data_IF_850466929369
#
_entry.id   IF_850466929369
#
_cell.length_a   1.000
_cell.length_b   1.000
_cell.length_c   1.000
_cell.angle_alpha   90.00
_cell.angle_beta   90.00
_cell.angle_gamma   90.00
#
_symmetry.space_group_name_H-M   'P 1'
#
loop_
_entity.id
_entity.type
_entity.pdbx_description
1 polymer ?
#
# COMPACT_ATOMS: atom_id res chain seq x y z
N UNK A 1 -29.74 36.48 30.70
CA UNK A 1 -29.90 35.44 29.53
C UNK A 1 -28.67 35.42 28.72
N UNK A 2 -27.90 34.78 29.33
CA UNK A 2 -26.15 35.34 28.56
C UNK A 2 -26.51 33.92 27.27
N UNK A 3 -26.77 34.37 26.24
CA UNK A 3 -26.46 33.12 25.34
C UNK A 3 -25.30 33.18 24.37
N UNK A 4 -25.24 31.63 24.59
CA UNK A 4 -23.61 31.52 24.16
C UNK A 4 -23.45 31.09 22.62
N UNK A 5 -22.54 31.37 22.19
CA UNK A 5 -22.45 31.06 20.64
C UNK A 5 -22.77 29.47 20.56
N UNK A 6 -23.29 28.93 19.38
CA UNK A 6 -23.57 27.76 19.12
C UNK A 6 -21.55 27.05 18.48
N UNK A 7 -21.88 25.67 18.62
CA UNK A 7 -20.79 25.04 18.38
C UNK A 7 -20.21 25.16 16.88
N UNK A 8 -19.05 25.19 16.97
CA UNK A 8 -18.27 25.57 15.99
C UNK A 8 -18.32 24.17 15.17
N UNK A 9 -19.11 24.09 14.20
CA UNK A 9 -19.36 22.55 13.38
C UNK A 9 -17.56 22.34 12.73
N UNK A 10 -17.03 21.68 12.97
CA UNK A 10 -15.75 20.98 12.80
C UNK A 10 -15.88 21.20 11.07
N UNK A 11 -15.64 21.94 10.27
CA UNK A 11 -15.21 21.90 9.03
C UNK A 11 -14.77 20.68 8.70
N UNK A 12 -15.45 19.09 8.64
CA UNK A 12 -14.27 18.35 8.04
C UNK A 12 -13.97 18.22 6.65
N UNK A 13 -12.51 18.54 6.38
CA UNK A 13 -12.00 18.91 4.93
C UNK A 13 -11.89 17.71 4.27
N UNK A 14 -12.78 16.67 3.42
CA UNK A 14 -13.43 15.44 3.40
C UNK A 14 -12.03 14.95 2.63
N UNK A 15 -10.91 15.64 2.29
CA UNK A 15 -9.77 15.30 1.24
C UNK A 15 -8.83 14.78 2.05
N UNK A 16 -8.50 15.16 3.83
CA UNK A 16 -7.66 14.67 4.79
C UNK A 16 -7.87 13.44 5.15
N UNK A 17 -9.72 13.51 5.84
CA UNK A 17 -9.80 12.68 6.43
C UNK A 17 -9.89 10.85 5.85
N UNK A 18 -10.27 11.29 4.38
CA UNK A 18 -10.41 10.03 3.99
C UNK A 18 -8.84 9.37 3.76
N UNK A 19 -7.53 9.76 3.97
CA UNK A 19 -6.53 9.34 3.73
C UNK A 19 -6.17 8.63 5.16
N UNK A 20 -6.37 8.84 5.90
CA UNK A 20 -6.29 9.17 7.49
C UNK A 20 -6.97 7.59 8.24
N UNK A 21 -8.05 7.78 7.68
CA UNK A 21 -8.87 6.44 8.02
C UNK A 21 -8.45 5.32 7.21
N UNK A 22 -8.04 5.67 5.67
CA UNK A 22 -7.50 4.53 5.21
C UNK A 22 -6.28 4.04 5.51
N UNK A 23 -5.66 5.03 5.97
CA UNK A 23 -4.09 4.09 6.46
C UNK A 23 -4.19 3.75 8.40
N UNK A 24 -5.39 4.04 8.97
CA UNK A 24 -5.78 3.71 10.05
C UNK A 24 -6.14 1.78 9.96
N UNK A 25 -7.36 1.77 8.67
CA UNK A 25 -7.94 0.58 8.52
C UNK A 25 -6.43 -0.09 8.34
N UNK A 26 -5.50 0.06 7.39
CA UNK A 26 -4.45 -0.67 7.15
C UNK A 26 -3.65 -0.90 8.42
N UNK A 27 -3.91 -0.06 8.97
CA UNK A 27 -2.81 -0.69 10.54
C UNK A 27 -3.63 -1.67 11.10
N UNK A 28 -4.65 -1.67 11.48
CA UNK A 28 -5.97 -2.63 11.71
C UNK A 28 -5.63 -3.96 11.19
N UNK A 29 -5.66 -4.11 10.22
CA UNK A 29 -5.53 -4.99 9.40
C UNK A 29 -4.16 -5.74 9.59
N UNK A 30 -3.13 -5.26 9.28
CA UNK A 30 -1.85 -5.43 10.12
C UNK A 30 -1.51 -6.33 11.45
N UNK A 31 -2.28 -5.79 12.20
CA UNK A 31 -2.26 -6.10 13.65
C UNK A 31 -3.40 -7.43 14.00
N UNK A 32 -4.56 -7.33 12.90
CA UNK A 32 -5.37 -8.50 13.46
C UNK A 32 -4.48 -9.77 13.02
N UNK A 33 -3.67 -9.42 11.55
CA UNK A 33 -3.11 -9.84 11.11
C UNK A 33 -1.74 -11.14 11.70
N UNK A 34 -1.36 -10.08 12.52
CA UNK A 34 -0.02 -10.34 13.66
C UNK A 34 -0.44 -11.52 14.42
N UNK A 35 -2.21 -10.55 15.22
CA UNK A 35 -2.82 -11.44 15.93
C UNK A 35 -2.72 -12.61 15.75
N UNK A 36 -3.51 -12.98 14.97
CA UNK A 36 -4.16 -14.13 14.65
C UNK A 36 -2.92 -15.22 14.55
N UNK A 37 -1.73 -14.84 13.96
CA UNK A 37 -0.46 -15.71 13.60
C UNK A 37 -0.02 -15.82 15.12
N UNK A 38 -0.37 -15.42 15.77
CA UNK A 38 0.41 -15.51 17.43
C UNK A 38 -0.59 -16.70 18.37
N UNK A 39 -1.74 -16.91 17.80
CA UNK A 39 -2.86 -17.58 18.56
C UNK A 39 -2.48 -18.69 18.88
N UNK A 40 -2.35 -19.07 20.17
CA UNK A 40 -1.56 -20.66 20.57
C UNK A 40 -2.87 -21.98 20.23
N UNK A 41 -1.99 -22.75 19.80
CA UNK A 41 -3.22 -23.74 19.31
C UNK A 41 -3.21 -24.90 20.51
N UNK A 42 -2.76 -24.75 21.82
CA UNK A 42 -2.57 -25.81 23.19
C UNK A 42 -2.22 -25.00 24.45
N UNK A 43 -2.86 -25.07 25.08
CA UNK A 43 -4.49 -25.11 25.04
C UNK A 43 -5.20 -24.49 24.44
N UNK A 44 -6.14 -25.01 23.22
CA UNK A 44 -6.95 -24.34 22.24
C UNK A 44 -8.00 -23.41 22.66
N UNK A 45 -7.98 -22.54 22.02
CA UNK A 45 -9.11 -21.30 22.28
C UNK A 45 -10.49 -21.61 21.61
N UNK A 46 -11.15 -20.62 21.60
CA UNK A 46 -12.92 -20.90 21.17
C UNK A 46 -12.71 -20.94 19.57
N UNK A 47 -13.46 -21.67 19.22
CA UNK A 47 -13.38 -21.54 18.06
C UNK A 47 -13.62 -20.73 16.76
N UNK A 48 -14.14 -19.39 17.37
CA UNK A 48 -13.64 -17.69 16.50
C UNK A 48 -12.65 -17.39 16.57
N UNK A 49 -11.90 -17.70 17.38
CA UNK A 49 -10.78 -17.67 17.05
C UNK A 49 -9.42 -17.91 16.32
N UNK A 50 -9.78 -18.72 14.89
CA UNK A 50 -8.81 -19.50 13.98
C UNK A 50 -10.01 -19.48 12.90
N UNK A 51 -9.37 -19.87 11.75
CA UNK A 51 -9.91 -20.31 10.28
C UNK A 51 -11.11 -20.68 11.04
N UNK A 52 -12.66 -20.65 10.45
CA UNK A 52 -13.71 -21.53 10.25
C UNK A 52 -13.64 -22.91 10.14
N UNK A 53 -12.76 -23.07 8.26
CA UNK A 53 -11.92 -24.46 8.46
C UNK A 53 -11.04 -25.15 9.32
N UNK A 54 -10.29 -24.31 10.13
CA UNK A 54 -8.93 -24.93 10.52
C UNK A 54 -9.69 -24.61 11.85
N UNK A 55 -10.64 -24.98 12.65
CA UNK A 55 -11.17 -24.77 14.28
C UNK A 55 -10.68 -25.74 15.41
N UNK A 56 -10.63 -25.73 16.23
CA UNK A 56 -10.50 -26.89 17.27
C UNK A 56 -10.99 -27.80 17.38
N UNK A 57 -10.69 -29.40 17.45
CA UNK A 57 -10.30 -29.85 18.46
C UNK A 57 -9.02 -29.93 17.65
N UNK A 58 -8.79 -30.71 16.43
CA UNK A 58 -7.74 -31.24 15.77
C UNK A 58 -7.26 -30.02 14.52
N UNK A 59 -7.67 -29.24 14.57
CA UNK A 59 -7.34 -28.20 13.60
C UNK A 59 -6.56 -28.67 11.94
N UNK A 60 -7.74 -29.58 11.73
CA UNK A 60 -8.07 -30.42 10.44
C UNK A 60 -8.79 -29.30 9.46
N UNK A 61 -8.39 -29.16 8.07
CA UNK A 61 -9.06 -28.61 7.08
C UNK A 61 -9.89 -29.35 7.01
N UNK A 62 -11.26 -28.44 7.02
CA UNK A 62 -12.43 -28.90 6.71
C UNK A 62 -13.60 -28.42 5.42
N UNK A 63 -13.35 -28.39 4.14
CA UNK A 63 -14.06 -27.76 3.13
C UNK A 63 -15.52 -27.61 3.43
N UNK A 64 -16.02 -28.26 3.93
CA UNK A 64 -17.89 -28.77 4.06
C UNK A 64 -18.21 -28.23 5.23
N UNK A 65 -17.29 -27.24 6.13
CA UNK A 65 -17.97 -26.61 7.07
C UNK A 65 -17.94 -25.20 6.84
N UNK A 66 -19.43 -24.79 7.10
CA UNK A 66 -19.58 -23.30 6.44
C UNK A 66 -19.49 -22.56 7.50
N UNK A 67 -19.02 -21.14 6.91
CA UNK A 67 -18.38 -20.13 7.98
C UNK A 67 -17.30 -19.25 7.47
N UNK A 68 -17.39 -17.90 8.22
CA UNK A 68 -16.32 -16.99 8.13
C UNK A 68 -16.14 -16.77 9.53
N UNK A 69 -14.63 -16.70 9.87
CA UNK A 69 -14.53 -16.07 11.35
C UNK A 69 -13.79 -14.73 11.07
N UNK A 70 -13.47 -13.94 12.22
CA UNK A 70 -12.62 -12.73 12.05
C UNK A 70 -11.25 -12.63 11.13
N UNK A 71 -10.77 -14.15 11.21
CA UNK A 71 -9.39 -14.22 10.97
C UNK A 71 -8.95 -14.49 9.10
N UNK A 72 -10.51 -15.35 8.97
CA UNK A 72 -10.98 -15.20 7.64
C UNK A 72 -11.24 -13.55 6.38
N UNK A 73 -11.68 -12.55 8.02
CA UNK A 73 -12.02 -12.05 7.11
C UNK A 73 -10.39 -10.52 6.87
N UNK A 74 -9.78 -10.78 7.71
CA UNK A 74 -8.46 -10.11 8.05
C UNK A 74 -8.14 -10.31 6.75
N UNK A 75 -7.50 -10.85 5.81
CA UNK A 75 -7.13 -11.27 4.65
C UNK A 75 -7.52 -10.60 3.57
N UNK A 76 -8.96 -10.38 3.27
CA UNK A 76 -10.04 -9.86 2.26
C UNK A 76 -10.08 -8.49 2.96
N UNK A 77 -10.00 -7.98 3.81
CA UNK A 77 -10.40 -6.39 4.58
C UNK A 77 -8.80 -5.49 3.97
N UNK A 78 -7.84 -6.43 3.85
CA UNK A 78 -6.26 -5.98 3.98
C UNK A 78 -6.32 -5.46 2.26
N UNK A 79 -6.79 -6.44 1.50
CA UNK A 79 -6.54 -6.32 0.08
C UNK A 79 -7.60 -5.35 -0.40
N UNK A 80 -8.18 -4.88 -0.05
CA UNK A 80 -9.02 -4.02 -0.31
C UNK A 80 -8.92 -2.61 0.05
N UNK A 81 -8.10 -2.66 1.13
CA UNK A 81 -7.46 -0.93 1.59
C UNK A 81 -6.69 -1.17 0.70
N UNK A 82 -5.39 -1.98 0.53
CA UNK A 82 -4.20 -2.10 -0.43
C UNK A 82 -5.06 -0.98 -2.03
N UNK A 83 -6.21 -2.07 -2.65
CA UNK A 83 -6.82 -1.55 -3.90
C UNK A 83 -7.10 -0.41 -3.76
N UNK A 84 -7.60 0.41 -2.77
CA UNK A 84 -8.07 1.33 -2.75
C UNK A 84 -7.08 2.46 -2.58
N UNK A 85 -5.86 2.37 -1.82
CA UNK A 85 -4.97 3.40 -1.88
C UNK A 85 -3.85 3.41 -3.27
N UNK A 86 -3.42 2.61 -3.84
CA UNK A 86 -3.22 2.44 -5.48
C UNK A 86 -3.59 3.27 -5.98
N UNK A 87 -4.83 3.79 -6.24
CA UNK A 87 -5.31 4.75 -7.31
C UNK A 87 -5.21 6.06 -6.43
N UNK A 88 -4.82 6.28 -5.06
CA UNK A 88 -4.07 7.30 -4.65
C UNK A 88 -3.17 7.63 -4.81
N UNK A 89 -1.94 6.71 -4.62
CA UNK A 89 -0.65 6.93 -4.23
C UNK A 89 0.30 7.15 -6.04
N UNK A 90 -0.39 6.47 -6.77
CA UNK A 90 -0.32 6.64 -8.01
C UNK A 90 -0.34 7.65 -8.57
N UNK A 91 -2.30 8.64 -8.55
CA UNK A 91 -2.28 9.41 -8.81
C UNK A 91 -1.59 10.63 -8.60
N UNK A 92 -1.60 11.40 -7.11
CA UNK A 92 0.11 11.54 -6.76
C UNK A 92 1.00 12.09 -6.88
N UNK A 93 1.63 10.51 -7.60
CA UNK A 93 2.70 10.19 -8.06
C UNK A 93 3.18 10.81 -9.64
N UNK A 94 1.87 10.60 -9.97
CA UNK A 94 1.92 11.16 -12.09
C UNK A 94 1.78 12.79 -11.23
N UNK A 95 0.83 13.36 -10.84
CA UNK A 95 0.97 15.09 -10.72
C UNK A 95 2.30 15.51 -10.18
N UNK A 96 3.21 14.65 -9.55
CA UNK A 96 4.67 14.83 -9.34
C UNK A 96 5.44 14.99 -10.40
N UNK A 97 5.11 14.48 -11.05
CA UNK A 97 5.90 13.66 -12.66
C UNK A 97 5.80 14.57 -13.47
N UNK A 98 4.12 14.98 -13.92
CA UNK A 98 4.07 15.58 -15.01
C UNK A 98 3.02 16.89 -15.00
N UNK A 99 2.61 17.45 -13.46
CA UNK A 99 1.79 18.29 -13.53
C UNK A 99 0.48 18.54 -14.60
N UNK A 100 0.31 19.58 -15.21
CA UNK A 100 -1.05 19.90 -15.89
C UNK A 100 -0.50 18.99 -17.39
N UNK A 101 0.42 18.27 -17.96
CA UNK A 101 1.13 18.05 -18.73
C UNK A 101 0.24 17.05 -18.88
N UNK A 102 0.45 16.24 -20.51
CA UNK A 102 -0.09 15.13 -21.11
C UNK A 102 1.34 14.42 -20.51
N UNK A 103 0.75 12.75 -20.33
CA UNK A 103 1.63 11.41 -19.72
C UNK A 103 2.41 11.39 -20.73
N UNK A 104 3.92 11.66 -20.84
CA UNK A 104 5.22 11.13 -21.46
C UNK A 104 5.38 9.79 -21.29
N UNK A 105 5.69 8.68 -22.96
CA UNK A 105 6.17 7.44 -22.81
C UNK A 105 7.28 7.37 -21.54
N UNK A 106 8.39 8.60 -21.43
CA UNK A 106 9.44 8.09 -20.27
C UNK A 106 8.83 8.38 -18.77
N UNK A 107 7.70 9.14 -18.73
CA UNK A 107 6.81 9.28 -17.41
C UNK A 107 6.17 8.36 -17.21
N UNK A 108 5.83 7.26 -18.22
CA UNK A 108 5.22 6.03 -18.20
C UNK A 108 6.16 5.19 -17.90
N UNK A 109 7.34 5.02 -18.60
CA UNK A 109 8.57 3.97 -18.14
C UNK A 109 9.53 4.14 -16.79
N UNK A 110 8.86 5.82 -16.16
CA UNK A 110 9.90 5.67 -14.87
C UNK A 110 8.56 5.34 -13.65
N UNK A 111 7.29 5.60 -14.13
CA UNK A 111 5.98 5.10 -13.07
C UNK A 111 6.23 2.83 -12.85
N UNK A 112 6.32 2.38 -14.35
CA UNK A 112 6.66 1.95 -14.38
C UNK A 112 8.11 0.81 -13.73
N UNK A 113 9.17 1.34 -13.93
CA UNK A 113 10.06 1.44 -13.14
C UNK A 113 10.05 1.41 -11.76
N UNK A 114 9.65 2.33 -10.97
CA UNK A 114 8.81 2.90 -9.49
C UNK A 114 7.96 1.32 -8.91
N UNK A 115 7.10 0.63 -9.96
CA UNK A 115 6.24 -0.10 -9.29
C UNK A 115 7.26 -1.23 -9.76
N UNK A 116 7.75 -1.75 -10.74
CA UNK A 116 8.25 -3.12 -10.78
C UNK A 116 9.54 -2.83 -9.41
N UNK A 117 10.41 -1.94 -9.01
CA UNK A 117 11.21 -1.43 -7.87
C UNK A 117 10.64 -1.58 -6.57
N UNK A 118 9.04 -1.45 -6.36
CA UNK A 118 8.95 -1.67 -4.90
C UNK A 118 8.42 -3.55 -5.14
N UNK A 119 8.20 -3.95 -6.07
CA UNK A 119 7.21 -5.16 -6.30
C UNK A 119 8.59 -5.92 -5.91
N UNK A 120 10.03 -5.91 -6.84
CA UNK A 120 10.98 -6.53 -6.47
C UNK A 120 11.53 -6.98 -4.91
N UNK A 121 11.52 -5.13 -4.26
CA UNK A 121 12.03 -4.62 -2.53
C UNK A 121 10.94 -5.89 -1.90
N UNK A 122 9.75 -6.00 -2.70
CA UNK A 122 8.93 -6.41 -1.16
C UNK A 122 8.64 -8.22 -1.57
N UNK A 123 8.91 -8.48 -2.93
CA UNK A 123 9.33 -9.61 -3.04
C UNK A 123 10.60 -10.54 -2.61
N UNK A 124 11.61 -9.73 -2.60
CA UNK A 124 12.77 -10.06 -2.14
C UNK A 124 12.63 -10.19 -0.38
N UNK A 125 12.40 -8.66 0.03
CA UNK A 125 11.50 -8.86 1.79
C UNK A 125 10.93 -10.40 2.28
N UNK A 126 9.49 -10.66 1.10
CA UNK A 126 9.14 -12.26 1.54
C UNK A 126 9.75 -13.02 1.87
N UNK A 127 10.81 -13.42 0.75
CA UNK A 127 11.87 -14.67 0.31
C UNK A 127 12.73 -14.53 1.91
N UNK A 128 13.45 -13.28 2.23
CA UNK A 128 14.34 -13.16 3.13
C UNK A 128 14.04 -13.76 4.63
N UNK A 129 12.84 -12.99 4.52
CA UNK A 129 12.19 -12.96 6.12
C UNK A 129 12.00 -14.36 6.50
N UNK A 130 11.15 -15.27 5.45
CA UNK A 130 10.95 -16.48 5.87
C UNK A 130 12.22 -17.55 5.86
N UNK A 131 13.58 -17.03 5.33
CA UNK A 131 14.61 -17.83 5.61
C UNK A 131 15.00 -17.66 6.77
N UNK A 132 14.74 -16.24 7.49
CA UNK A 132 14.92 -15.79 8.73
C UNK A 132 14.63 -16.25 9.91
N UNK A 133 13.40 -17.30 9.58
CA UNK A 133 12.23 -17.25 11.02
C UNK A 133 13.07 -18.63 11.61
N UNK A 134 12.68 -18.62 13.12
CA UNK A 134 13.48 -19.82 13.86
C UNK A 134 13.23 -21.05 13.64
N UNK A 135 12.09 -21.45 13.28
CA UNK A 135 11.48 -22.46 13.00
C UNK A 135 11.91 -22.92 11.51
N UNK A 136 12.11 -22.11 10.54
CA UNK A 136 12.62 -22.60 9.63
C UNK A 136 14.97 -22.83 9.34
N UNK A 137 15.26 -22.29 10.28
CA UNK A 137 16.65 -22.26 10.64
C UNK A 137 17.01 -23.64 11.33
N UNK A 138 16.22 -24.27 12.20
CA UNK A 138 15.93 -24.89 12.95
C UNK A 138 15.10 -25.84 13.42
N UNK A 139 14.47 -27.21 13.66
CA UNK A 139 13.70 -27.80 14.28
C UNK A 139 13.41 -28.16 15.14
N UNK A 140 15.00 -27.85 16.12
CA UNK A 140 14.72 -27.18 17.67
C UNK A 140 15.70 -25.99 17.92
N UNK A 141 14.95 -24.39 18.05
CA UNK A 141 15.28 -23.75 18.26
C UNK A 141 16.66 -23.13 19.32
N UNK A 142 17.62 -23.15 19.50
CA UNK A 142 18.73 -22.64 20.40
C UNK A 142 19.13 -21.27 20.57
N UNK A 143 19.31 -20.68 21.37
CA UNK A 143 19.80 -19.83 21.71
C UNK A 143 20.04 -18.53 20.49
N UNK A 144 21.22 -19.25 19.83
CA UNK A 144 21.90 -19.05 18.70
C UNK A 144 21.01 -18.78 17.59
N UNK A 145 19.84 -19.55 17.05
CA UNK A 145 18.89 -19.39 16.54
C UNK A 145 17.73 -18.05 16.31
N UNK A 146 17.62 -17.86 17.72
CA UNK A 146 17.07 -16.56 18.10
C UNK A 146 18.10 -15.18 17.70
N UNK A 147 19.46 -15.18 18.02
CA UNK A 147 20.59 -14.15 17.91
C UNK A 147 20.45 -14.22 16.56
N UNK A 148 20.38 -15.32 15.65
CA UNK A 148 20.59 -15.18 13.89
C UNK A 148 19.25 -14.19 13.55
N UNK A 149 17.93 -14.90 14.20
CA UNK A 149 16.97 -14.27 13.80
C UNK A 149 16.48 -12.84 13.90
N UNK A 150 17.28 -12.12 15.43
CA UNK A 150 17.50 -11.23 15.61
C UNK A 150 18.08 -9.93 14.71
N UNK A 151 19.56 -10.80 14.46
CA UNK A 151 20.80 -9.92 13.48
C UNK A 151 19.64 -10.05 11.69
N UNK A 152 19.25 -10.77 11.37
CA UNK A 152 18.39 -10.74 10.13
C UNK A 152 17.31 -9.37 10.44
N UNK A 153 16.57 -9.85 11.13
CA UNK A 153 15.62 -8.37 11.51
C UNK A 153 16.47 -7.19 11.51
N UNK A 154 17.57 -7.06 12.21
CA UNK A 154 18.54 -5.86 11.98
C UNK A 154 19.05 -5.20 11.10
N UNK A 155 19.74 -6.50 10.13
CA UNK A 155 19.94 -6.39 8.99
C UNK A 155 19.09 -5.81 7.75
N UNK A 156 17.52 -6.49 7.81
CA UNK A 156 17.18 -6.14 7.26
C UNK A 156 16.12 -4.51 7.30
N UNK A 157 16.42 -4.68 8.71
CA UNK A 157 15.74 -2.98 9.28
C UNK A 157 16.98 -1.82 8.49
N UNK A 158 18.18 -2.32 8.57
CA UNK A 158 19.04 -1.48 7.77
C UNK A 158 19.00 -1.22 6.27
N UNK A 159 18.58 -2.68 5.32
CA UNK A 159 18.29 -2.36 4.55
C UNK A 159 16.86 -1.53 3.51
N UNK A 160 16.04 -1.43 4.89
CA UNK A 160 14.83 -1.18 4.46
C UNK A 160 14.21 0.21 4.73
N UNK A 161 15.11 0.40 5.94
CA UNK A 161 14.78 2.02 6.42
C UNK A 161 15.19 3.15 5.81
N UNK A 162 14.30 4.26 5.96
CA UNK A 162 13.88 5.37 5.61
C UNK A 162 15.00 6.31 6.12
N UNK A 163 15.97 6.66 6.04
CA UNK A 163 16.80 7.78 7.01
C UNK A 163 16.25 9.32 6.92
N UNK A 164 15.92 9.61 7.50
CA UNK A 164 15.48 10.62 8.32
C UNK A 164 15.85 11.85 7.78
N UNK A 165 15.55 12.60 6.60
CA UNK A 165 16.03 13.82 5.85
C UNK A 165 17.04 14.67 6.82
N UNK A 166 16.91 15.21 8.46
CA UNK A 166 18.09 15.41 9.24
C UNK A 166 19.22 14.65 9.34
N UNK A 167 19.32 13.37 9.55
CA UNK A 167 19.97 12.78 9.38
C UNK A 167 20.78 12.62 8.20
N UNK A 168 20.21 12.52 6.96
CA UNK A 168 20.81 12.84 5.67
C UNK A 168 21.48 13.53 5.65
N UNK A 169 21.11 15.05 6.20
CA UNK A 169 21.85 16.59 5.90
C UNK A 169 23.32 16.60 6.56
N UNK A 170 23.54 15.49 7.71
CA UNK A 170 24.60 15.77 8.51
C UNK A 170 25.11 14.41 7.97
N UNK A 171 24.87 13.13 7.39
CA UNK A 171 25.73 12.61 6.89
C UNK A 171 26.05 12.79 5.31
N UNK A 172 27.24 11.69 4.96
CA UNK A 172 28.07 12.36 3.79
C UNK A 172 27.03 11.00 2.96
N UNK A 173 26.61 11.51 1.44
CA UNK A 173 25.62 11.14 0.61
C UNK A 173 25.63 9.32 0.30
N UNK A 174 26.98 8.94 0.33
CA UNK A 174 27.76 7.60 0.55
C UNK A 174 27.56 6.73 1.40
N UNK A 175 26.93 7.22 2.36
CA UNK A 175 26.81 6.55 3.57
C UNK A 175 25.26 5.39 3.41
N UNK A 176 24.37 5.92 3.18
CA UNK A 176 23.20 5.27 3.25
C UNK A 176 22.93 3.56 2.13
N UNK A 177 24.07 4.21 1.28
CA UNK A 177 23.76 3.38 -0.14
C UNK A 177 24.67 2.69 0.56
N UNK A 178 26.02 2.85 1.31
CA UNK A 178 27.04 1.55 1.82
C UNK A 178 26.07 1.01 2.73
N UNK A 179 25.56 1.29 4.07
CA UNK A 179 24.92 0.76 4.51
C UNK A 179 23.45 -0.21 3.88
N UNK A 180 23.16 -0.24 3.07
CA UNK A 180 22.26 -0.86 2.23
C UNK A 180 22.81 -2.17 1.56
N UNK A 181 23.80 -1.49 0.58
CA UNK A 181 24.81 -2.84 -0.18
C UNK A 181 25.32 -3.46 0.51
N UNK A 182 25.59 -2.93 2.05
CA UNK A 182 26.38 -3.95 3.31
C UNK A 182 25.77 -5.02 3.74
N UNK A 183 24.62 -3.96 4.31
CA UNK A 183 23.12 -5.26 4.83
C UNK A 183 22.86 -5.96 3.62
N UNK A 184 22.80 -6.14 2.32
CA UNK A 184 22.64 -6.74 1.08
C UNK A 184 23.49 -8.22 0.98
N UNK A 185 24.96 -7.80 1.17
CA UNK A 185 26.08 -8.26 1.23
C UNK A 185 26.10 -9.31 2.11
N UNK A 186 25.81 -8.47 3.64
CA UNK A 186 25.59 -9.57 4.55
C UNK A 186 24.29 -10.69 4.75
N UNK A 187 23.63 -10.25 4.12
CA UNK A 187 22.05 -11.05 4.44
C UNK A 187 22.55 -11.81 2.97
N UNK A 188 23.23 -11.85 2.17
CA UNK A 188 23.53 -12.82 1.07
C UNK A 188 24.47 -13.98 1.85
N UNK A 189 24.97 -13.55 2.11
CA UNK A 189 26.43 -14.24 3.03
C UNK A 189 25.98 -15.29 3.98
N UNK A 190 25.20 -14.47 5.00
CA UNK A 190 24.12 -15.66 5.93
C UNK A 190 23.45 -16.65 5.36
N UNK A 191 22.76 -16.12 4.47
CA UNK A 191 21.94 -16.92 3.54
C UNK A 191 22.51 -18.19 2.73
N UNK A 192 23.80 -17.92 2.50
CA UNK A 192 25.09 -18.89 1.82
C UNK A 192 25.32 -20.08 2.69
N UNK A 193 25.92 -19.31 3.81
CA UNK A 193 26.83 -20.11 5.07
C UNK A 193 25.10 -20.89 5.90
N UNK A 194 24.21 -20.50 6.10
CA UNK A 194 23.71 -21.27 7.46
C UNK A 194 22.85 -22.10 6.92
N UNK A 195 22.89 -23.60 7.99
CA UNK A 195 22.29 -24.94 7.40
C UNK A 195 20.38 -24.39 7.36
N UNK A 196 20.28 -24.58 6.42
CA UNK A 196 18.90 -24.62 6.70
C UNK A 196 18.13 -26.20 7.36
N UNK A 197 17.21 -26.13 7.92
CA UNK A 197 16.17 -27.44 8.51
C UNK A 197 16.09 -28.56 7.65
N UNK A 198 15.92 -28.65 6.72
CA UNK A 198 15.77 -29.61 5.61
C UNK A 198 16.87 -30.26 5.06
N UNK A 199 18.12 -29.81 4.61
CA UNK A 199 19.77 -29.57 4.22
C UNK A 199 19.28 -29.32 2.94
N UNK A 200 18.17 -28.96 2.22
CA UNK A 200 17.87 -27.92 0.97
C UNK A 200 18.39 -26.75 1.16
N UNK A 201 19.21 -25.94 0.79
CA UNK A 201 19.65 -24.83 1.35
C UNK A 201 18.92 -23.95 0.77
N UNK A 202 19.26 -22.46 0.18
CA UNK A 202 18.62 -21.41 0.08
C UNK A 202 17.40 -22.07 -1.00
N UNK A 203 16.06 -21.60 -0.87
CA UNK A 203 15.19 -21.97 -2.17
C UNK A 203 14.45 -20.42 -2.19
N UNK A 204 14.03 -20.36 -3.29
CA UNK A 204 12.49 -19.21 -3.87
C UNK A 204 11.67 -19.70 -3.93
N UNK A 205 11.30 -21.08 -3.62
CA UNK A 205 9.90 -21.46 -3.12
C UNK A 205 9.50 -20.84 -2.01
N UNK A 206 10.82 -20.76 -0.49
CA UNK A 206 10.08 -20.61 0.50
C UNK A 206 10.44 -19.17 0.89
N UNK A 207 8.80 -18.95 0.62
CA UNK A 207 8.57 -17.28 0.87
C UNK A 207 7.65 -16.94 1.73
N UNK A 208 7.31 -15.99 2.37
CA UNK A 208 6.05 -15.27 2.95
C UNK A 208 5.56 -15.32 2.04
N UNK A 209 3.87 -15.95 2.45
CA UNK A 209 2.46 -16.22 1.63
C UNK A 209 1.86 -14.99 1.75
N UNK A 210 1.77 -14.13 2.54
CA UNK A 210 1.56 -12.83 3.03
C UNK A 210 1.93 -12.19 1.98
N UNK A 211 3.16 -11.49 2.16
CA UNK A 211 3.94 -10.95 1.26
C UNK A 211 4.47 -10.85 0.17
N UNK A 212 4.27 -12.19 -0.23
CA UNK A 212 4.43 -12.56 -1.78
C UNK A 212 3.46 -12.31 -2.23
N UNK A 213 1.61 -12.26 -1.88
CA UNK A 213 0.63 -12.16 -2.37
C UNK A 213 0.64 -10.70 -1.91
N UNK A 214 0.93 -9.59 -1.29
CA UNK A 214 1.13 -8.01 -1.35
C UNK A 214 1.92 -7.67 -2.81
N UNK A 215 3.00 -8.54 -2.60
CA UNK A 215 3.89 -8.32 -3.89
C UNK A 215 2.75 -8.28 -5.58
N UNK A 216 2.92 -9.34 -5.56
CA UNK A 216 1.98 -9.82 -6.83
C UNK A 216 0.47 -8.61 -7.07
N UNK A 217 -0.47 -8.99 -5.55
CA UNK A 217 -1.47 -8.19 -5.84
C UNK A 217 -1.18 -6.64 -6.05
N UNK A 218 -0.23 -5.92 -5.47
CA UNK A 218 -0.16 -4.63 -5.85
C UNK A 218 0.74 -4.01 -7.50
N UNK A 219 1.41 -5.33 -7.57
CA UNK A 219 1.36 -4.93 -9.09
C UNK A 219 0.70 -5.12 -10.16
N UNK A 220 -0.14 -6.19 -9.86
CA UNK A 220 -1.39 -6.55 -10.64
C UNK A 220 -2.03 -5.48 -10.60
N UNK A 221 -2.50 -4.90 -9.38
CA UNK A 221 -3.39 -3.73 -9.11
C UNK A 221 -2.82 -2.38 -9.61
N UNK A 222 -1.34 -2.21 -9.83
CA UNK A 222 -1.04 -0.78 -10.21
C UNK A 222 -0.66 -0.93 -11.77
N UNK A 223 -0.70 -2.54 -12.45
CA UNK A 223 -0.74 -1.84 -13.61
C UNK A 223 -2.57 -2.14 -13.89
N UNK A 224 -3.62 -2.82 -14.03
CA UNK A 224 -4.14 -2.68 -13.88
C UNK A 224 -5.06 -1.31 -13.83
N UNK A 225 -4.87 -0.78 -13.09
CA UNK A 225 -5.63 0.42 -12.95
C UNK A 225 -4.83 1.98 -13.53
N UNK A 226 -3.26 1.37 -14.22
CA UNK A 226 -2.84 2.64 -15.23
C UNK A 226 -3.38 2.25 -16.41
N UNK A 227 -3.59 0.86 -17.12
CA UNK A 227 -4.60 0.62 -18.17
C UNK A 227 -5.57 0.99 -18.02
N UNK A 228 -6.61 0.93 -16.60
CA UNK A 228 -8.24 1.14 -17.11
C UNK A 228 -8.60 2.78 -16.77
N UNK A 229 -7.50 3.66 -15.86
CA UNK A 229 -7.29 5.05 -15.79
C UNK A 229 -7.68 5.55 -17.37
N UNK A 230 -7.24 5.56 -18.20
CA UNK A 230 -7.20 6.73 -19.88
C UNK A 230 -8.77 6.08 -20.11
N UNK A 231 -9.79 5.29 -19.73
CA UNK A 231 -11.11 5.03 -19.76
C UNK A 231 -11.67 6.23 -19.24
N UNK A 232 -11.39 5.79 -17.65
CA UNK A 232 -12.38 6.75 -17.01
C UNK A 232 -11.91 8.54 -17.06
N UNK A 233 -10.65 8.44 -17.60
CA UNK A 233 -10.35 9.77 -17.70
C UNK A 233 -10.96 10.62 -18.85
N UNK A 234 -11.58 10.00 -19.90
CA UNK A 234 -12.24 10.04 -21.45
C UNK A 234 -14.06 10.94 -20.21
N UNK A 235 -14.19 10.16 -20.12
CA UNK A 235 -15.41 10.11 -19.08
C UNK A 235 -15.57 11.25 -17.72
N UNK A 236 -14.39 11.38 -17.59
CA UNK A 236 -14.49 12.61 -16.05
C UNK A 236 -14.15 14.25 -17.21
N UNK A 237 -13.17 14.19 -17.98
CA UNK A 237 -12.93 15.34 -18.47
C UNK A 237 -13.40 15.95 -19.44
N UNK A 238 -14.47 15.84 -20.01
CA UNK A 238 -15.30 16.26 -20.51
C UNK A 238 -16.19 17.40 -19.97
N UNK A 239 -16.67 16.53 -18.22
CA UNK A 239 -17.49 16.85 -17.52
C UNK A 239 -16.66 18.07 -16.75
N UNK A 240 -14.86 18.17 -16.07
CA UNK A 240 -15.02 18.92 -15.09
C UNK A 240 -14.30 19.89 -15.99
N UNK A 241 -13.38 19.79 -17.41
CA UNK A 241 -12.73 21.26 -17.67
C UNK A 241 -13.99 22.39 -17.69
N UNK A 242 -15.07 22.26 -18.10
CA UNK A 242 -16.11 23.01 -17.91
C UNK A 242 -16.51 23.92 -16.80
N UNK A 243 -16.37 23.29 -15.49
CA UNK A 243 -16.96 23.02 -14.56
C UNK A 243 -15.72 24.29 -13.54
N UNK A 244 -14.65 23.51 -13.96
CA UNK A 244 -13.12 24.50 -13.74
C UNK A 244 -12.83 25.42 -14.05
N UNK A 245 -13.04 25.50 -15.12
CA UNK A 245 -12.67 26.92 -15.83
C UNK A 245 -13.67 28.37 -15.57
N UNK A 246 -14.73 27.46 -15.36
CA UNK A 246 -16.04 29.02 -14.94
C UNK A 246 -15.53 29.44 -13.23
N UNK A 247 -15.53 28.45 -12.41
CA UNK A 247 -15.02 28.56 -11.46
C UNK A 247 -13.85 29.41 -11.13
N UNK A 248 -13.08 29.63 -11.93
CA UNK A 248 -11.49 30.02 -11.88
C UNK A 248 -11.86 31.38 -12.51
N UNK A 249 -12.61 31.72 -13.45
CA UNK A 249 -13.26 32.72 -13.82
C UNK A 249 -14.29 33.83 -13.48
N UNK A 250 -15.02 33.59 -12.38
CA UNK A 250 -16.14 33.71 -11.30
C UNK A 250 -15.39 34.14 -10.40
N UNK A 251 -14.50 33.98 -9.73
CA UNK A 251 -13.42 34.70 -8.28
C UNK A 251 -12.32 35.43 -8.82
N UNK A 252 -12.46 35.93 -10.50
CA UNK A 252 -11.22 37.50 -10.54
C UNK A 252 -11.82 38.44 -11.10
N UNK A 253 -13.59 38.23 -10.90
CA UNK A 253 -14.13 39.38 -11.45
C UNK A 253 -15.30 39.69 -10.52
N UNK A 254 -14.92 40.00 -9.33
CA UNK A 254 -15.95 40.47 -8.54
C UNK A 254 -16.22 41.79 -9.37
N UNK A 255 -17.52 42.00 -10.31
CA UNK A 255 -17.95 43.10 -11.06
C UNK A 255 -18.48 42.47 -12.39
N UNK A 256 -19.38 42.85 -12.62
CA UNK A 256 -20.22 42.80 -13.90
C UNK A 256 -20.35 41.88 -15.12
N UNK A 257 -20.97 41.03 -14.95
CA UNK A 257 -20.95 39.71 -16.17
C UNK A 257 -21.92 40.68 -17.54
N UNK A 258 -21.51 41.52 -18.03
CA UNK A 258 -22.30 41.55 -19.42
C UNK A 258 -22.25 40.53 -20.61
N UNK A 259 -23.38 39.86 -20.63
CA UNK A 259 -23.85 39.01 -21.73
C UNK A 259 -23.29 39.05 -22.89
N UNK A 260 -22.08 39.65 -23.39
CA UNK A 260 -21.60 39.51 -24.51
C UNK A 260 -21.92 38.18 -25.72
N UNK A 261 -22.50 37.68 -26.51
CA UNK A 261 -22.21 36.84 -27.28
C UNK A 261 -20.75 36.53 -27.70
N UNK A 262 -20.24 35.74 -27.65
CA UNK A 262 -18.25 35.19 -27.94
C UNK A 262 -18.71 34.39 -28.79
N UNK A 263 -18.29 34.46 -30.75
CA UNK A 263 -18.79 33.49 -31.57
C UNK A 263 -18.25 32.43 -31.08
N UNK A 264 -18.90 31.13 -31.39
CA UNK A 264 -19.07 29.44 -31.76
C UNK A 264 -17.37 29.45 -32.32
N UNK A 265 -16.65 28.68 -31.20
CA UNK A 265 -15.51 27.72 -31.85
C UNK A 265 -16.11 26.28 -31.85
N UNK A 266 -15.93 25.63 -33.42
CA UNK A 266 -16.31 24.24 -33.63
C UNK A 266 -15.61 23.19 -32.86
N UNK A 267 -16.88 22.68 -32.16
CA UNK A 267 -16.56 21.64 -31.66
C UNK A 267 -17.31 20.75 -30.44
N UNK A 268 -18.17 22.03 -29.89
CA UNK A 268 -18.91 21.99 -29.16
C UNK A 268 -20.30 21.55 -29.41
N UNK A 269 -21.09 20.35 -29.07
CA UNK A 269 -22.11 19.87 -29.42
C UNK A 269 -22.98 20.04 -28.22
N UNK A 270 -23.53 20.98 -27.96
CA UNK A 270 -24.24 21.57 -26.94
C UNK A 270 -25.68 20.56 -26.23
N UNK A 271 -25.92 20.02 -25.42
CA UNK A 271 -27.05 19.90 -24.65
C UNK A 271 -27.15 20.71 -23.76
N UNK A 272 -28.09 22.04 -23.60
CA UNK A 272 -28.20 22.77 -23.02
C UNK A 272 -29.52 21.98 -22.06
N UNK A 273 -28.69 22.06 -20.90
CA UNK A 273 -30.13 21.82 -19.19
C UNK A 273 -29.00 22.40 -18.59
N UNK A 274 -29.36 23.80 -18.29
CA UNK A 274 -28.42 24.59 -17.50
C UNK A 274 -29.95 25.50 -16.75
N UNK A 275 -29.98 23.94 -15.81
CA UNK A 275 -31.41 24.47 -14.66
C UNK A 275 -30.89 24.39 -13.50
N UNK A 276 -31.09 26.11 -12.68
CA UNK A 276 -31.34 26.02 -11.47
C UNK A 276 -30.17 24.84 -10.54
N UNK A 277 -29.47 26.47 -9.86
CA UNK A 277 -28.56 26.45 -8.46
C UNK A 277 -29.55 26.96 -7.57
#
# INVERSE_FOLDING_TARGET
MHDSPPPESTSVNPGIDRADALDALRGLAVLMMVFSGLVPRKPPLPAWMYHAQVAPPDFIFDPLLPGLTWVDWVFPLFLFVMGVSIPLALSRRIDRLVGDRPLTPIAIARLLGDIARRWLELSAFAIVLQHFRPNHLSAKPTDLTWGLTLLGFGLLTLVYVRWPQSWRSRCPRWLPIAAKLGGWLAIVVLLAILPFRDDTGFDLARQDVILMLLAVSSLGGSLLWLVTRSRWSVAARGRWCCCWRCEYRRRRTAGLCHCGMVRRSPGCFGWNICNIC
#
